data_IF_644741867054
#
_entry.id   IF_644741867054
#
_cell.length_a   1.000
_cell.length_b   1.000
_cell.length_c   1.000
_cell.angle_alpha   90.00
_cell.angle_beta   90.00
_cell.angle_gamma   90.00
#
_symmetry.space_group_name_H-M   'P 1'
#
loop_
_entity.id
_entity.type
_entity.pdbx_description
1 polymer ?
#
# COMPACT_ATOMS: atom_id res chain seq x y z
N UNK A 1 5.02 -2.63 -25.17
CA UNK A 1 5.32 -2.29 -23.70
C UNK A 1 5.02 -3.40 -22.90
N UNK A 2 4.12 -4.62 -22.78
CA UNK A 2 3.81 -5.21 -21.94
C UNK A 2 4.82 -6.53 -22.37
N UNK A 3 5.48 -6.60 -23.22
CA UNK A 3 6.71 -7.31 -23.64
C UNK A 3 8.12 -7.26 -23.24
N UNK A 4 8.35 -6.10 -22.88
CA UNK A 4 8.95 -5.90 -21.95
C UNK A 4 9.09 -4.70 -20.86
N UNK A 5 9.76 -5.75 -19.57
CA UNK A 5 9.72 -5.14 -18.56
C UNK A 5 9.87 -3.47 -17.99
N UNK A 6 9.30 -2.80 -18.27
CA UNK A 6 9.64 -1.37 -18.16
C UNK A 6 8.48 -0.72 -18.40
N UNK A 7 8.67 0.74 -17.66
CA UNK A 7 7.54 1.68 -17.68
C UNK A 7 7.47 2.45 -19.03
N UNK A 8 5.87 2.41 -19.02
CA UNK A 8 5.27 3.25 -20.48
C UNK A 8 4.69 4.42 -20.20
N UNK A 9 4.59 5.62 -21.18
CA UNK A 9 3.31 6.50 -21.06
C UNK A 9 2.95 6.11 -22.12
N UNK A 10 1.35 6.09 -22.27
CA UNK A 10 0.54 6.24 -23.49
C UNK A 10 -0.69 6.90 -23.13
N UNK A 11 -0.19 8.50 -24.22
CA UNK A 11 -1.42 8.94 -24.48
C UNK A 11 -2.41 9.04 -25.00
N UNK A 12 -4.10 9.09 -24.75
CA UNK A 12 -5.05 8.78 -25.14
C UNK A 12 -5.81 9.71 -25.46
N UNK A 13 -6.36 10.25 -26.07
CA UNK A 13 -7.17 11.41 -26.32
C UNK A 13 -8.81 11.54 -25.41
N UNK A 14 -9.76 11.95 -24.73
CA UNK A 14 -10.78 11.80 -23.83
C UNK A 14 -11.72 11.90 -24.75
N UNK A 15 -13.04 10.51 -24.39
CA UNK A 15 -13.92 10.16 -25.00
C UNK A 15 -13.89 8.49 -26.01
N UNK A 16 -12.71 8.19 -26.42
CA UNK A 16 -12.69 7.21 -27.21
C UNK A 16 -12.35 5.66 -26.18
N UNK A 17 -12.89 5.81 -24.75
CA UNK A 17 -12.97 4.53 -24.49
C UNK A 17 -12.10 3.71 -24.03
N UNK A 18 -10.82 4.54 -23.49
CA UNK A 18 -9.15 4.12 -23.33
C UNK A 18 -9.66 2.71 -22.45
N UNK A 19 -9.95 3.05 -21.18
CA UNK A 19 -10.44 1.71 -20.09
C UNK A 19 -11.06 0.57 -21.05
N UNK A 20 -11.97 0.85 -21.83
CA UNK A 20 -12.66 -0.60 -22.14
C UNK A 20 -12.01 -1.18 -23.51
N UNK A 21 -11.07 -0.28 -24.21
CA UNK A 21 -10.25 -0.81 -24.98
C UNK A 21 -8.86 -1.23 -24.25
N UNK A 22 -8.17 -1.06 -23.29
CA UNK A 22 -7.23 -1.17 -22.38
C UNK A 22 -7.46 -2.39 -21.60
N UNK A 23 -8.53 -2.78 -20.64
CA UNK A 23 -9.03 -3.84 -20.38
C UNK A 23 -9.10 -4.98 -21.03
N UNK A 24 -9.91 -4.72 -22.12
CA UNK A 24 -10.19 -5.46 -23.51
C UNK A 24 -8.73 -6.10 -23.69
N UNK A 25 -8.04 -5.40 -24.52
CA UNK A 25 -5.90 -5.57 -24.26
C UNK A 25 -5.89 -6.43 -23.74
N UNK A 26 -5.63 -6.11 -22.18
CA UNK A 26 -5.24 -6.77 -21.11
C UNK A 26 -6.11 -8.44 -20.68
N UNK A 27 -7.47 -8.54 -21.02
CA UNK A 27 -7.80 -9.80 -20.72
C UNK A 27 -7.47 -10.66 -21.82
N UNK A 28 -7.45 -10.44 -23.17
CA UNK A 28 -7.90 -10.98 -24.29
C UNK A 28 -5.41 -11.56 -23.82
N UNK A 29 -4.84 -10.37 -24.01
CA UNK A 29 -3.26 -10.87 -23.22
C UNK A 29 -3.34 -11.86 -22.59
N UNK A 30 -3.71 -11.82 -21.16
CA UNK A 30 -3.74 -12.83 -20.16
C UNK A 30 -4.11 -14.50 -20.36
N UNK A 31 -5.47 -14.28 -21.44
CA UNK A 31 -6.05 -15.33 -22.23
C UNK A 31 -4.93 -16.46 -23.35
N UNK A 32 -4.64 -15.22 -24.18
CA UNK A 32 -3.63 -15.45 -24.85
C UNK A 32 -2.33 -16.44 -24.37
N UNK A 33 -1.74 -15.86 -23.31
CA UNK A 33 -0.33 -15.72 -22.51
C UNK A 33 -0.53 -16.24 -20.90
N UNK A 34 -1.12 -17.37 -20.60
CA UNK A 34 -1.44 -18.03 -19.42
C UNK A 34 0.48 -17.97 -18.61
N UNK A 35 0.27 -17.06 -17.78
CA UNK A 35 1.28 -16.72 -16.96
C UNK A 35 2.62 -15.75 -16.86
N UNK A 36 2.12 -14.74 -17.81
CA UNK A 36 2.82 -14.01 -18.24
C UNK A 36 2.35 -12.72 -17.64
N UNK A 37 1.15 -12.36 -16.92
CA UNK A 37 0.36 -11.74 -16.21
C UNK A 37 -0.36 -12.29 -14.83
N UNK A 38 0.30 -12.45 -14.00
CA UNK A 38 -0.12 -13.05 -12.98
C UNK A 38 -1.82 -12.03 -12.23
N UNK A 39 -1.56 -10.54 -11.76
CA UNK A 39 -2.07 -10.09 -11.87
C UNK A 39 -2.44 -8.66 -12.35
N UNK A 40 -3.31 -7.66 -12.79
CA UNK A 40 -3.55 -6.94 -13.06
C UNK A 40 -3.95 -6.03 -12.56
N UNK A 41 -3.51 -4.67 -12.08
CA UNK A 41 -3.89 -3.53 -11.41
C UNK A 41 -4.26 -2.19 -11.92
N UNK A 42 -5.29 -1.62 -11.86
CA UNK A 42 -5.78 -0.39 -12.73
C UNK A 42 -6.09 0.14 -11.24
N UNK A 43 -5.73 1.69 -11.87
CA UNK A 43 -5.88 2.80 -10.66
C UNK A 43 -6.25 4.04 -11.20
N UNK A 44 -7.46 4.49 -10.37
CA UNK A 44 -7.83 5.32 -10.64
C UNK A 44 -8.18 6.89 -9.96
N UNK A 45 -8.93 8.02 -9.71
CA UNK A 45 -9.09 8.71 -9.21
C UNK A 45 -10.31 8.93 -8.50
N UNK A 46 -11.38 8.36 -9.45
CA UNK A 46 -12.99 8.59 -8.67
C UNK A 46 -13.69 7.31 -8.98
N UNK A 47 -13.98 7.11 -7.72
CA UNK A 47 -15.36 6.23 -7.31
C UNK A 47 -16.11 5.89 -8.10
N UNK A 48 -16.92 6.29 -8.88
CA UNK A 48 -17.92 6.30 -10.32
C UNK A 48 -16.80 5.79 -11.73
N UNK A 49 -15.57 5.91 -11.83
CA UNK A 49 -14.76 5.04 -12.51
C UNK A 49 -14.55 3.66 -12.38
N UNK A 50 -14.27 3.49 -10.90
CA UNK A 50 -13.98 2.18 -10.43
C UNK A 50 -15.21 1.40 -10.58
N UNK A 51 -16.51 2.12 -10.35
CA UNK A 51 -17.79 1.44 -10.65
C UNK A 51 -18.50 1.18 -11.64
N UNK A 52 -17.68 2.12 -13.03
CA UNK A 52 -17.55 1.51 -13.72
C UNK A 52 -16.58 0.58 -14.19
N UNK A 53 -15.76 0.29 -14.02
CA UNK A 53 -14.57 -0.75 -14.41
C UNK A 53 -15.25 -1.81 -14.05
N UNK A 54 -15.42 -1.70 -13.13
CA UNK A 54 -16.34 -3.27 -12.49
C UNK A 54 -17.84 -3.69 -12.98
N UNK A 55 -18.99 -2.65 -13.31
CA UNK A 55 -19.69 -3.07 -14.28
C UNK A 55 -19.64 -2.92 -15.44
N UNK A 56 -19.03 -2.97 -15.73
CA UNK A 56 -18.17 -3.35 -17.09
C UNK A 56 -17.59 -5.08 -17.12
N UNK A 57 -16.89 -4.85 -15.90
CA UNK A 57 -16.22 -6.34 -15.89
C UNK A 57 -17.10 -7.48 -15.00
N UNK A 58 -18.00 -7.99 -15.85
CA UNK A 58 -19.54 -8.43 -15.03
C UNK A 58 -18.64 -10.26 -14.35
N UNK A 59 -17.13 -10.43 -14.04
CA UNK A 59 -16.94 -11.44 -12.97
C UNK A 59 -15.65 -11.28 -12.05
N UNK A 60 -15.83 -10.15 -11.71
CA UNK A 60 -14.78 -9.90 -10.46
C UNK A 60 -15.47 -9.94 -9.17
N UNK A 61 -16.24 -10.44 -8.30
CA UNK A 61 -17.03 -10.13 -7.27
C UNK A 61 -16.07 -11.41 -6.15
N UNK A 62 -14.47 -11.75 -6.22
CA UNK A 62 -13.31 -12.50 -5.86
C UNK A 62 -12.49 -11.35 -4.83
N UNK A 63 -12.30 -12.64 -3.95
CA UNK A 63 -11.39 -11.55 -2.97
C UNK A 63 -10.19 -11.31 -3.71
N UNK A 64 -9.18 -10.69 -3.11
CA UNK A 64 -7.95 -10.08 -3.43
C UNK A 64 -7.31 -11.18 -4.29
N UNK A 65 -7.23 -11.70 -3.36
CA UNK A 65 -6.31 -13.46 -3.69
C UNK A 65 -6.54 -13.79 -5.02
N UNK A 66 -8.02 -14.17 -5.15
CA UNK A 66 -8.31 -15.08 -6.42
C UNK A 66 -8.61 -14.41 -7.46
N UNK A 67 -8.28 -12.41 -7.80
CA UNK A 67 -8.81 -11.66 -8.84
C UNK A 67 -7.37 -11.37 -9.83
N UNK A 68 -7.90 -11.90 -10.51
CA UNK A 68 -6.59 -11.57 -12.07
C UNK A 68 -6.62 -10.26 -12.33
N UNK A 69 -7.97 -9.47 -11.75
CA UNK A 69 -8.20 -7.76 -12.43
C UNK A 69 -8.45 -7.41 -11.15
N UNK A 70 -8.16 -6.30 -10.20
CA UNK A 70 -7.81 -5.62 -9.24
C UNK A 70 -7.97 -4.08 -9.80
N UNK A 71 -9.32 -2.92 -9.06
CA UNK A 71 -9.54 -1.59 -9.35
C UNK A 71 -8.82 -1.28 -8.09
N UNK A 72 -8.20 -0.26 -7.74
CA UNK A 72 -8.28 0.74 -6.80
C UNK A 72 -7.62 2.39 -7.28
N UNK A 73 -7.97 3.23 -5.86
CA UNK A 73 -7.41 4.51 -6.39
C UNK A 73 -6.09 4.68 -6.07
N UNK A 74 -5.72 5.60 -6.30
CA UNK A 74 -4.20 5.90 -5.90
C UNK A 74 -3.75 5.88 -4.55
N UNK A 75 -4.32 6.31 -4.04
CA UNK A 75 -3.97 6.36 -2.36
C UNK A 75 -3.70 4.98 -1.74
N UNK A 76 -4.06 3.88 -2.42
CA UNK A 76 -3.39 2.32 -2.28
C UNK A 76 -1.89 2.01 -2.42
N UNK A 77 -1.61 2.61 -3.95
CA UNK A 77 -0.35 2.43 -3.86
C UNK A 77 0.58 3.97 -3.70
N UNK A 78 0.22 4.99 -3.95
CA UNK A 78 0.90 5.71 -3.50
C UNK A 78 1.17 6.66 -1.88
N UNK A 79 0.07 6.13 -1.29
CA UNK A 79 0.59 6.69 0.23
C UNK A 79 1.28 5.67 1.35
N UNK A 80 2.32 6.34 1.77
CA UNK A 80 3.39 5.14 2.43
C UNK A 80 2.69 4.55 3.39
N UNK A 81 2.08 4.75 4.03
CA UNK A 81 1.13 4.35 5.26
C UNK A 81 0.25 2.97 5.36
N UNK A 82 0.16 2.88 3.44
CA UNK A 82 -0.92 2.26 3.08
C UNK A 82 -0.33 0.98 1.70
N UNK A 83 0.88 1.70 0.89
CA UNK A 83 1.46 1.16 0.02
C UNK A 83 1.83 0.01 0.35
N UNK A 84 3.08 -0.03 1.27
CA UNK A 84 3.34 -1.34 1.90
C UNK A 84 2.46 -2.48 2.48
N UNK A 85 1.14 -2.36 3.02
CA UNK A 85 0.44 -3.41 3.21
C UNK A 85 -0.20 -4.16 1.71
N UNK A 86 0.00 -3.41 0.64
CA UNK A 86 -0.77 -3.41 -0.83
C UNK A 86 -0.30 -4.00 -1.39
N UNK A 87 1.47 -3.71 -1.36
CA UNK A 87 2.44 -4.42 -2.34
C UNK A 87 2.85 -5.52 -1.91
N UNK A 88 2.58 -6.13 -0.59
CA UNK A 88 3.12 -7.49 -0.18
C UNK A 88 2.05 -8.53 -0.55
N UNK A 89 0.96 -8.52 -0.97
CA UNK A 89 0.00 -9.25 -1.67
C UNK A 89 -0.25 -9.11 -3.00
N UNK A 90 1.18 -8.31 -4.06
CA UNK A 90 0.83 -8.11 -5.50
C UNK A 90 2.13 -9.21 -5.35
N UNK A 91 1.99 -10.30 -6.83
CA UNK A 91 3.47 -10.96 -7.24
C UNK A 91 3.78 -10.22 -8.28
N UNK A 92 5.63 -10.36 -8.69
CA UNK A 92 6.47 -9.96 -9.03
C UNK A 92 5.58 -9.53 -10.31
N UNK A 93 5.17 -10.64 -11.38
CA UNK A 93 4.32 -10.35 -12.58
C UNK A 93 3.05 -9.93 -12.53
N UNK A 94 2.92 -8.43 -11.66
CA UNK A 94 1.92 -7.64 -11.67
C UNK A 94 2.66 -6.79 -13.22
N UNK A 95 1.31 -6.01 -13.72
CA UNK A 95 1.28 -5.11 -14.44
C UNK A 95 0.05 -3.95 -13.70
N UNK A 96 0.97 -2.70 -13.34
CA UNK A 96 -0.13 -1.90 -12.72
C UNK A 96 -0.12 -0.57 -13.72
N UNK A 97 -1.18 0.00 -13.60
CA UNK A 97 -2.12 1.14 -14.66
C UNK A 97 -2.26 2.07 -14.12
N UNK A 98 -1.47 3.46 -14.23
CA UNK A 98 -2.47 4.45 -13.61
C UNK A 98 -2.84 5.43 -14.96
N UNK A 99 -4.24 5.22 -14.65
CA UNK A 99 -5.23 6.57 -15.45
C UNK A 99 -5.39 7.65 -15.04
N UNK A 100 -5.35 8.63 -15.73
CA UNK A 100 -5.73 9.99 -15.83
C UNK A 100 -3.98 10.62 -14.90
N UNK A 101 -2.74 9.65 -15.23
CA UNK A 101 -1.67 10.20 -14.55
C UNK A 101 -1.18 11.60 -14.62
N UNK A 102 -1.30 12.55 -14.95
CA UNK A 102 -1.65 13.90 -14.80
C UNK A 102 -1.83 14.48 -13.26
N UNK A 103 -2.61 13.49 -12.37
CA UNK A 103 -2.71 13.81 -11.04
C UNK A 103 -2.03 13.34 -10.28
N UNK A 104 -0.62 12.67 -10.75
CA UNK A 104 0.08 11.43 -9.34
C UNK A 104 0.96 12.57 -8.97
N UNK A 105 1.48 13.31 -9.52
CA UNK A 105 1.97 14.69 -8.40
C UNK A 105 1.18 15.36 -7.46
N UNK A 106 0.28 15.79 -7.63
CA UNK A 106 -0.71 16.12 -6.68
C UNK A 106 -1.19 15.34 -5.44
N UNK A 107 -1.41 13.94 -5.93
CA UNK A 107 -1.79 12.52 -5.22
C UNK A 107 -0.67 12.56 -4.24
N UNK A 108 0.61 12.86 -4.66
CA UNK A 108 1.97 12.26 -3.88
C UNK A 108 2.28 13.90 -2.90
N UNK A 109 1.48 14.84 -3.11
CA UNK A 109 2.33 15.82 -2.41
C UNK A 109 0.52 15.78 -1.04
N UNK A 110 -0.50 15.59 -1.35
CA UNK A 110 -1.37 15.49 -0.34
C UNK A 110 -0.88 14.23 0.53
N UNK A 111 -0.21 13.21 0.29
CA UNK A 111 -0.48 11.75 0.64
C UNK A 111 1.27 11.64 1.73
N UNK A 112 2.16 12.57 1.14
CA UNK A 112 3.24 12.81 2.07
C UNK A 112 3.02 14.78 3.23
N UNK A 113 1.96 15.32 2.69
CA UNK A 113 1.65 16.70 3.58
C UNK A 113 1.17 16.16 4.89
N UNK A 114 1.62 17.20 5.87
CA UNK A 114 0.35 16.93 6.81
C UNK A 114 0.44 18.13 7.30
N UNK A 115 -1.22 18.61 7.36
CA UNK A 115 -1.23 20.03 8.14
C UNK A 115 -1.65 20.32 9.32
N UNK A 116 -0.84 21.13 10.04
CA UNK A 116 -0.39 21.57 11.60
C UNK A 116 -1.60 22.83 11.86
N UNK A 117 -2.56 22.74 12.10
CA UNK A 117 -3.16 23.94 12.97
C UNK A 117 -3.06 24.05 14.48
N UNK A 118 -3.51 25.25 14.46
CA UNK A 118 -3.77 26.19 16.00
C UNK A 118 -4.59 24.63 17.16
N UNK A 119 -5.71 24.61 16.31
CA UNK A 119 -6.81 23.71 16.66
C UNK A 119 -6.00 22.35 17.13
N UNK A 120 -5.44 21.65 15.65
CA UNK A 120 -4.59 20.12 15.98
C UNK A 120 -3.68 20.44 17.78
N UNK A 121 -3.26 21.65 17.58
CA UNK A 121 -1.89 21.92 18.66
C UNK A 121 -2.64 21.74 20.01
N UNK A 122 -4.17 22.49 19.54
CA UNK A 122 -4.88 22.30 21.46
C UNK A 122 -5.17 21.17 21.53
N UNK A 123 -5.86 20.21 20.56
CA UNK A 123 -6.02 19.11 20.68
C UNK A 123 -5.44 17.99 20.95
N UNK A 124 -4.18 17.89 20.47
CA UNK A 124 -2.20 17.32 20.87
C UNK A 124 -2.54 17.67 22.42
N UNK A 125 -2.54 19.10 23.09
CA UNK A 125 -2.59 18.95 24.23
C UNK A 125 -3.16 18.60 25.12
N UNK A 126 -4.20 18.76 25.15
CA UNK A 126 -5.67 18.07 26.00
C UNK A 126 -5.92 16.42 25.58
N UNK A 127 -4.91 16.03 24.68
CA UNK A 127 -4.81 14.93 24.60
C UNK A 127 -3.30 14.03 25.35
N UNK A 128 -2.59 15.15 25.59
CA UNK A 128 -1.08 14.27 26.16
C UNK A 128 -1.55 14.92 27.60
N UNK A 129 -2.29 15.36 28.12
CA UNK A 129 -3.15 16.25 29.34
C UNK A 129 -3.69 14.59 29.81
N UNK A 130 -4.18 14.65 29.40
CA UNK A 130 -5.64 13.33 29.41
C UNK A 130 -4.34 11.51 29.47
N UNK A 131 -3.35 11.51 28.50
CA UNK A 131 -2.44 10.45 28.40
C UNK A 131 -1.86 10.26 29.74
N UNK A 132 -0.93 11.52 30.01
CA UNK A 132 -0.52 11.27 31.48
C UNK A 132 -1.45 11.05 32.88
N UNK A 133 -2.28 12.03 32.54
CA UNK A 133 -3.17 10.84 33.84
C UNK A 133 -3.62 9.48 34.01
N UNK A 134 -4.08 8.93 32.83
CA UNK A 134 -4.16 7.49 32.31
C UNK A 134 -2.70 6.21 32.92
N UNK A 135 -1.34 7.44 32.36
CA UNK A 135 0.09 6.95 33.06
C UNK A 135 -0.14 7.15 34.30
N UNK A 136 0.08 8.05 34.90
CA UNK A 136 -0.26 7.95 36.52
C UNK A 136 -1.24 7.16 37.17
N UNK A 137 -2.62 7.15 36.56
CA UNK A 137 -3.31 6.27 36.56
C UNK A 137 -2.87 4.36 37.02
N UNK A 138 -2.56 4.48 35.57
CA UNK A 138 -1.86 2.85 35.38
C UNK A 138 -0.63 2.34 36.17
N UNK A 139 -0.09 3.20 36.20
CA UNK A 139 0.90 3.02 37.08
C UNK A 139 0.93 3.06 38.59
N UNK A 140 -0.28 3.74 39.21
CA UNK A 140 -1.16 3.42 40.68
C UNK A 140 -1.64 1.98 40.90
N UNK A 141 -1.85 1.98 39.60
CA UNK A 141 -3.28 0.79 39.94
C UNK A 141 -2.22 -0.61 39.20
N UNK A 142 -1.45 -0.94 38.33
CA UNK A 142 -0.90 -1.82 37.34
C UNK A 142 0.64 -2.03 37.49
N UNK A 143 1.10 -1.16 38.97
CA UNK A 143 2.51 -1.29 38.31
C UNK A 143 3.27 -2.81 38.00
N UNK A 144 2.34 -3.86 38.51
CA UNK A 144 3.05 -5.03 38.16
C UNK A 144 3.16 -5.54 36.49
N UNK A 145 1.91 -5.09 35.95
CA UNK A 145 1.89 -5.39 34.38
C UNK A 145 2.07 -4.20 33.22
N UNK A 146 2.91 -3.31 34.51
CA UNK A 146 3.58 -1.83 33.37
C UNK A 146 4.97 -2.74 33.40
N UNK A 147 5.37 -2.89 34.49
CA UNK A 147 6.62 -3.66 34.58
C UNK A 147 6.89 -4.93 33.61
N UNK A 148 6.33 -5.86 33.97
CA UNK A 148 6.08 -6.83 32.62
C UNK A 148 6.33 -6.63 30.80
N UNK A 149 5.08 -6.08 31.14
CA UNK A 149 5.42 -5.22 29.60
C UNK A 149 6.22 -4.25 29.16
N UNK A 150 6.80 -3.73 29.65
CA UNK A 150 8.22 -2.92 29.56
C UNK A 150 9.17 -3.96 29.86
N UNK A 151 9.10 -5.09 30.05
CA UNK A 151 10.40 -6.27 29.97
C UNK A 151 10.04 -6.71 28.90
N UNK A 152 9.12 -7.34 28.51
CA UNK A 152 8.89 -7.98 26.89
C UNK A 152 8.92 -6.89 26.11
N UNK A 153 8.82 -5.65 25.98
CA UNK A 153 9.18 -4.57 25.11
C UNK A 153 10.71 -4.48 24.87
N UNK A 154 11.58 -4.50 26.00
CA UNK A 154 12.97 -4.42 26.22
C UNK A 154 13.51 -5.55 25.45
N UNK A 155 12.78 -6.61 25.38
CA UNK A 155 13.45 -8.19 25.36
C UNK A 155 13.13 -8.50 24.22
N UNK A 156 11.89 -8.06 23.35
CA UNK A 156 11.82 -7.60 22.04
C UNK A 156 12.58 -7.09 21.03
N UNK A 157 12.77 -5.92 21.47
CA UNK A 157 13.52 -4.80 20.78
C UNK A 157 15.38 -5.53 21.04
N UNK A 158 15.94 -6.17 21.89
CA UNK A 158 17.34 -6.74 22.06
C UNK A 158 16.87 -8.02 20.93
N UNK A 159 16.02 -8.71 21.11
CA UNK A 159 16.27 -9.52 20.20
C UNK A 159 16.13 -9.29 18.37
N UNK A 160 15.08 -8.11 18.17
CA UNK A 160 15.19 -7.74 16.87
C UNK A 160 16.83 -7.32 16.33
N UNK A 161 17.22 -6.56 17.40
CA UNK A 161 19.19 -5.69 17.36
C UNK A 161 19.63 -7.22 17.23
N UNK A 162 19.74 -8.20 18.12
CA UNK A 162 20.88 -9.89 17.45
C UNK A 162 20.20 -10.00 16.29
N UNK A 163 19.48 -10.51 16.04
CA UNK A 163 18.78 -10.88 14.70
C UNK A 163 19.32 -10.12 13.12
N UNK A 164 18.82 -8.80 13.66
CA UNK A 164 19.41 -7.70 12.93
C UNK A 164 21.36 -7.55 12.67
N UNK A 165 22.44 -7.89 13.79
CA UNK A 165 23.65 -8.35 14.03
C UNK A 165 24.09 -9.98 13.37
N UNK A 166 22.54 -11.30 13.61
CA UNK A 166 22.88 -11.76 13.23
C UNK A 166 23.23 -12.04 11.60
N UNK A 167 22.20 -11.74 11.23
CA UNK A 167 21.93 -11.43 9.69
C UNK A 167 22.91 -11.03 8.83
N UNK A 168 23.79 -9.73 9.59
CA UNK A 168 25.19 -9.09 8.81
C UNK A 168 26.31 -10.31 9.08
N UNK A 169 26.52 -11.21 10.31
CA UNK A 169 27.67 -12.28 10.52
C UNK A 169 27.28 -13.05 9.72
N UNK A 170 25.82 -13.22 9.26
CA UNK A 170 25.67 -14.89 7.85
C UNK A 170 26.26 -14.37 6.51
N UNK A 171 26.05 -12.93 6.40
CA UNK A 171 26.42 -12.34 5.46
C UNK A 171 27.53 -12.44 4.14
N UNK A 172 29.20 -13.24 4.43
CA UNK A 172 30.40 -13.15 3.81
C UNK A 172 30.72 -14.52 3.66
N UNK A 173 30.59 -15.23 2.58
CA UNK A 173 31.03 -17.11 2.33
C UNK A 173 32.15 -16.24 1.61
N UNK A 174 33.40 -15.97 2.37
CA UNK A 174 35.02 -15.60 1.50
C UNK A 174 35.54 -16.42 2.73
N UNK A 175 36.33 -17.22 3.07
CA UNK A 175 37.56 -17.74 3.22
C UNK A 175 37.45 -18.89 3.81
N UNK A 176 37.65 -19.93 1.69
CA UNK A 176 38.21 -20.83 2.15
C UNK A 176 38.10 -21.64 0.88
#
# INVERSE_FOLDING_TARGET
>A
MLISQGHGLLEMPSGTGKTVSLLSLVVAYMKACPGAIEKFVYCSRTVPEIEKVVAHSVSLQMPIVHANIIVYSYYYLLDPKIANMVSRDLPKNTVVVFDEAHNIDNVCIESMSCLLTKQTLEWATKSLSSLTERVKNVKVHNAHQLKEEYRRLVEGLRQAQVSSETDQVLGNPSTF
#
